data_IF_717447357888
#
_entry.id   IF_717447357888
#
_cell.length_a   1.000
_cell.length_b   1.000
_cell.length_c   1.000
_cell.angle_alpha   90.00
_cell.angle_beta   90.00
_cell.angle_gamma   90.00
#
_symmetry.space_group_name_H-M   'P 1'
#
loop_
_entity.id
_entity.type
_entity.pdbx_description
1 polymer ?
#
# COMPACT_ATOMS: atom_id res chain seq x y z
N UNK A 1 3.38 6.53 -16.51
CA UNK A 1 1.81 7.39 -17.06
C UNK A 1 2.39 9.14 -16.95
N UNK A 2 2.54 9.98 -17.98
CA UNK A 2 3.25 10.77 -18.60
C UNK A 2 4.75 10.90 -18.04
N UNK A 3 5.41 10.75 -19.07
CA UNK A 3 6.39 11.22 -19.83
C UNK A 3 7.16 10.04 -20.94
N UNK A 4 6.56 10.00 -22.30
CA UNK A 4 7.50 10.20 -23.43
C UNK A 4 6.86 11.11 -24.46
N UNK A 5 7.92 11.98 -24.66
CA UNK A 5 7.56 13.05 -25.61
C UNK A 5 8.27 12.68 -27.16
N UNK A 6 7.64 12.19 -28.12
CA UNK A 6 7.64 11.97 -29.24
C UNK A 6 6.79 12.65 -30.09
N UNK A 7 7.53 13.77 -30.71
CA UNK A 7 7.09 14.72 -31.61
C UNK A 7 5.95 14.35 -32.89
N UNK A 8 5.80 12.94 -32.98
CA UNK A 8 4.72 12.55 -34.62
C UNK A 8 3.14 12.05 -33.93
N UNK A 9 3.09 11.68 -32.65
CA UNK A 9 1.81 11.56 -31.84
C UNK A 9 1.42 12.16 -30.78
N UNK A 10 0.93 13.26 -31.13
CA UNK A 10 -0.27 14.08 -30.39
C UNK A 10 -1.26 13.61 -29.89
N UNK A 11 -1.15 12.32 -29.22
CA UNK A 11 -2.39 11.34 -27.83
C UNK A 11 -3.13 12.89 -27.19
N UNK A 12 -4.16 13.46 -27.62
CA UNK A 12 -4.32 14.98 -26.96
C UNK A 12 -5.79 13.59 -26.03
N UNK A 13 -5.14 14.09 -24.92
CA UNK A 13 -5.79 13.16 -23.64
C UNK A 13 -6.91 14.06 -22.97
N UNK A 14 -7.89 13.57 -22.61
CA UNK A 14 -9.00 14.53 -22.53
C UNK A 14 -9.60 15.45 -21.56
N UNK A 15 -8.10 15.38 -21.33
CA UNK A 15 -8.21 16.90 -20.07
C UNK A 15 -7.30 18.01 -20.52
N UNK A 16 -7.53 18.94 -20.85
CA UNK A 16 -6.36 19.87 -20.88
C UNK A 16 -6.18 20.71 -19.42
N UNK A 17 -5.38 19.96 -18.72
CA UNK A 17 -4.95 20.40 -17.05
C UNK A 17 -3.43 20.88 -17.58
N UNK A 18 -3.08 21.60 -16.75
CA UNK A 18 -1.44 21.95 -16.48
C UNK A 18 -0.54 21.01 -15.99
N UNK A 19 0.74 21.47 -16.34
CA UNK A 19 1.47 20.62 -15.70
C UNK A 19 1.51 20.73 -14.54
N UNK A 20 1.24 21.98 -14.33
CA UNK A 20 1.43 21.92 -12.11
C UNK A 20 0.44 21.21 -11.66
N UNK A 21 -0.70 21.46 -12.39
CA UNK A 21 -2.20 21.18 -11.69
C UNK A 21 -2.25 19.40 -11.86
N UNK A 22 -1.44 19.16 -12.79
CA UNK A 22 -0.90 17.23 -12.68
C UNK A 22 0.00 16.64 -11.91
N UNK A 23 1.28 18.02 -11.73
CA UNK A 23 1.84 17.36 -10.49
C UNK A 23 0.94 17.68 -8.99
N UNK A 24 0.19 18.63 -9.11
CA UNK A 24 -0.18 18.39 -7.16
C UNK A 24 -1.44 17.46 -7.30
N UNK A 25 -2.07 16.69 -8.28
CA UNK A 25 -2.72 15.66 -8.33
C UNK A 25 -2.30 14.48 -8.07
N UNK A 26 -0.82 13.77 -8.33
CA UNK A 26 0.20 13.15 -8.69
C UNK A 26 0.49 13.05 -7.14
N UNK A 27 0.83 14.29 -6.79
CA UNK A 27 1.59 14.35 -5.34
C UNK A 27 0.48 14.59 -4.18
N UNK A 28 -0.84 14.86 -4.17
CA UNK A 28 -1.85 14.62 -3.11
C UNK A 28 -1.63 13.44 -2.66
N UNK A 29 -1.62 12.61 -3.53
CA UNK A 29 -1.52 10.97 -3.09
C UNK A 29 -0.49 10.85 -1.63
N UNK A 30 0.43 11.44 -2.07
CA UNK A 30 1.92 11.16 -0.70
C UNK A 30 1.30 12.26 0.15
N UNK A 31 0.78 12.90 0.02
CA UNK A 31 0.61 13.40 1.85
C UNK A 31 -0.64 12.87 2.11
N UNK A 32 -1.57 12.28 1.75
CA UNK A 32 -2.37 11.34 2.71
C UNK A 32 -1.37 10.36 3.30
N UNK A 33 -0.77 9.92 2.35
CA UNK A 33 0.07 8.36 2.55
C UNK A 33 1.08 8.69 3.97
N UNK A 34 1.37 9.59 3.77
CA UNK A 34 2.40 9.72 5.15
C UNK A 34 1.79 9.90 6.64
N UNK A 35 0.38 10.99 6.45
CA UNK A 35 -0.18 10.55 7.70
C UNK A 35 -1.13 9.72 8.03
N UNK A 36 -0.91 8.86 7.21
CA UNK A 36 -1.68 7.59 7.76
C UNK A 36 -0.57 6.46 8.65
N UNK A 37 -0.05 6.43 7.83
CA UNK A 37 0.88 5.01 8.37
C UNK A 37 1.26 4.92 9.81
N UNK A 38 2.00 5.98 10.47
CA UNK A 38 1.78 6.33 12.03
C UNK A 38 0.28 5.78 12.61
N UNK A 39 -0.58 5.92 12.25
CA UNK A 39 -2.17 6.07 12.08
C UNK A 39 -2.66 4.27 12.41
N UNK A 40 -2.12 3.48 11.09
CA UNK A 40 -2.75 2.46 10.16
C UNK A 40 -2.25 1.24 11.37
N UNK A 41 -0.97 1.43 12.23
CA UNK A 41 -0.15 0.92 12.60
C UNK A 41 -0.85 0.60 14.28
N UNK A 42 -1.11 2.12 14.50
CA UNK A 42 -1.83 2.22 16.21
C UNK A 42 -3.07 1.84 16.06
N UNK A 43 -3.90 1.63 14.80
CA UNK A 43 -5.41 1.36 14.52
C UNK A 43 -5.09 -0.14 14.35
N UNK A 44 -4.29 -0.78 13.48
CA UNK A 44 -4.24 -2.53 13.44
C UNK A 44 -3.90 -2.77 14.92
N UNK A 45 -3.06 -2.81 15.59
CA UNK A 45 -2.86 -3.17 17.03
C UNK A 45 -4.01 -3.21 17.73
N UNK A 46 -4.80 -2.13 17.86
CA UNK A 46 -6.02 -2.06 19.01
C UNK A 46 -7.27 -3.00 17.64
N UNK A 47 -7.47 -2.34 16.95
CA UNK A 47 -8.96 -3.36 16.14
C UNK A 47 -8.50 -4.58 15.35
N UNK A 48 -7.57 -5.02 15.34
CA UNK A 48 -6.96 -5.85 14.08
C UNK A 48 -6.25 -6.03 12.88
N UNK A 49 -5.65 -6.61 12.71
CA UNK A 49 -4.93 -6.01 11.59
C UNK A 49 -5.63 -6.70 9.78
N UNK A 50 -6.04 -7.86 10.07
CA UNK A 50 -7.34 -7.81 9.49
C UNK A 50 -8.59 -6.84 9.05
N UNK A 51 -9.01 -6.21 9.89
CA UNK A 51 -9.93 -5.77 9.66
C UNK A 51 -9.49 -3.96 9.12
N UNK A 52 -8.29 -3.60 9.47
CA UNK A 52 -7.59 -2.49 8.68
C UNK A 52 -7.11 -2.61 7.16
N UNK A 53 -6.22 -3.73 7.08
CA UNK A 53 -6.15 -4.14 5.53
C UNK A 53 -7.26 -4.16 4.94
N UNK A 54 -8.52 -4.49 5.42
CA UNK A 54 -9.82 -4.88 4.50
C UNK A 54 -10.17 -3.26 4.37
N UNK A 55 -10.84 -2.97 5.46
CA UNK A 55 -11.12 -1.24 5.25
C UNK A 55 -10.19 -0.24 4.44
N UNK A 56 -9.19 -0.71 4.56
CA UNK A 56 -7.58 0.06 3.47
C UNK A 56 -8.07 -0.38 1.99
N UNK A 57 -7.95 -1.55 1.66
CA UNK A 57 -7.75 -1.66 0.45
C UNK A 57 -9.26 -1.73 -0.22
N UNK A 58 -10.05 -2.23 0.46
CA UNK A 58 -11.59 -1.90 0.10
C UNK A 58 -12.25 -0.94 -0.23
N UNK A 59 -12.09 0.75 0.54
CA UNK A 59 -12.02 1.78 0.64
C UNK A 59 -11.22 2.41 -0.59
N UNK A 60 -9.84 2.05 -0.62
CA UNK A 60 -9.07 2.59 -1.68
C UNK A 60 -9.44 2.09 -2.76
N UNK A 61 -9.97 0.84 -2.95
CA UNK A 61 -11.05 0.63 -4.39
C UNK A 61 -11.94 1.18 -4.99
N UNK A 62 -13.03 1.08 -4.24
CA UNK A 62 -14.35 1.91 -4.21
C UNK A 62 -13.48 3.46 -4.86
N UNK A 63 -12.83 4.14 -3.64
CA UNK A 63 -12.50 5.04 -4.28
C UNK A 63 -11.47 5.32 -5.79
N UNK A 64 -11.10 4.26 -6.12
CA UNK A 64 -10.19 4.04 -7.22
C UNK A 64 -11.21 4.01 -7.95
N UNK A 65 -12.46 3.29 -8.41
CA UNK A 65 -13.62 2.88 -9.38
C UNK A 65 -14.38 4.65 -9.55
N UNK A 66 -14.14 5.31 -8.19
CA UNK A 66 -14.92 6.45 -8.67
C UNK A 66 -14.09 7.41 -9.33
N UNK A 67 -12.70 7.11 -9.32
CA UNK A 67 -11.50 8.54 -10.10
C UNK A 67 -12.00 8.78 -11.55
N UNK A 68 -12.17 8.19 -12.21
CA UNK A 68 -12.53 8.24 -13.85
C UNK A 68 -13.92 9.69 -13.56
N UNK A 69 -14.90 9.09 -12.90
CA UNK A 69 -16.29 10.08 -12.37
C UNK A 69 -15.58 11.04 -12.26
N UNK A 70 -15.00 11.62 -11.30
CA UNK A 70 -14.39 12.60 -10.47
C UNK A 70 -12.98 13.16 -11.27
N UNK A 71 -12.66 12.65 -12.52
CA UNK A 71 -11.05 13.06 -12.99
C UNK A 71 -12.50 14.46 -14.04
N UNK A 72 -13.70 13.30 -14.79
CA UNK A 72 -14.11 14.34 -15.68
C UNK A 72 -15.47 15.40 -14.81
N UNK A 73 -15.51 15.08 -13.70
CA UNK A 73 -16.05 16.23 -12.96
C UNK A 73 -15.09 17.72 -13.00
N UNK A 74 -14.14 17.59 -11.93
CA UNK A 74 -12.99 18.34 -11.45
C UNK A 74 -11.56 18.01 -11.15
N UNK A 75 -10.91 18.52 -11.80
CA UNK A 75 -8.64 18.06 -10.69
C UNK A 75 -9.08 17.90 -9.85
N UNK A 76 -9.84 19.07 -8.89
CA UNK A 76 -9.40 19.24 -7.37
C UNK A 76 -10.50 17.97 -6.62
N UNK A 77 -11.61 17.48 -7.30
CA UNK A 77 -12.10 16.19 -6.85
C UNK A 77 -11.46 15.35 -6.59
N UNK A 78 -10.64 14.57 -7.91
CA UNK A 78 -9.86 14.09 -8.41
C UNK A 78 -8.62 13.85 -6.90
N UNK A 79 -8.04 15.22 -7.02
CA UNK A 79 -7.02 15.50 -6.05
C UNK A 79 -7.32 14.60 -4.72
N UNK A 80 -8.53 15.40 -4.15
CA UNK A 80 -9.22 14.95 -2.60
C UNK A 80 -9.56 13.46 -2.70
N UNK A 81 -9.82 12.97 -3.86
CA UNK A 81 -9.95 11.42 -3.98
C UNK A 81 -8.34 11.01 -3.71
N UNK A 82 -7.49 11.55 -4.32
CA UNK A 82 -5.61 10.98 -4.39
C UNK A 82 -5.53 10.91 -2.82
N UNK A 83 -5.48 11.96 -2.29
CA UNK A 83 -4.90 12.00 -0.60
C UNK A 83 -5.91 10.79 0.00
N UNK A 84 -7.29 10.43 -0.32
CA UNK A 84 -8.30 9.59 0.62
C UNK A 84 -7.42 8.05 0.49
N UNK A 85 -7.69 7.72 -0.91
CA UNK A 85 -6.38 7.18 -1.34
C UNK A 85 -5.38 6.58 -1.02
N UNK A 86 -4.76 7.55 -1.25
CA UNK A 86 -3.28 7.57 -0.01
C UNK A 86 -2.67 7.13 0.96
N UNK A 87 -3.98 7.92 1.96
CA UNK A 87 -4.66 7.68 3.29
C UNK A 87 -4.86 6.26 3.60
N UNK A 88 -5.69 6.14 3.09
CA UNK A 88 -5.86 4.05 3.23
C UNK A 88 -4.99 3.44 3.09
N UNK A 89 -4.19 4.07 2.06
CA UNK A 89 -3.15 2.68 1.62
C UNK A 89 -2.26 2.35 2.43
N UNK A 90 -1.45 4.09 3.11
CA UNK A 90 -0.49 4.53 3.60
C UNK A 90 -0.39 3.25 5.02
N UNK A 91 -1.72 3.10 5.17
CA UNK A 91 -2.10 2.12 7.04
C UNK A 91 -2.00 0.70 6.15
N UNK A 92 -1.52 0.26 5.27
CA UNK A 92 -1.97 -1.26 4.35
C UNK A 92 -0.49 -1.98 5.28
N UNK A 93 0.99 -1.38 5.33
CA UNK A 93 1.94 -1.94 5.32
C UNK A 93 2.35 -2.27 7.08
N UNK A 94 1.67 -1.07 7.74
CA UNK A 94 1.83 -0.94 9.01
C UNK A 94 0.68 -2.50 9.98
N UNK A 95 -0.21 -2.04 9.23
CA UNK A 95 -1.00 -3.59 9.72
C UNK A 95 -1.03 -4.41 9.00
N UNK A 96 -0.24 -4.70 8.31
CA UNK A 96 1.03 -6.14 7.58
C UNK A 96 1.68 -6.72 8.52
N UNK A 97 2.45 -5.77 9.17
CA UNK A 97 3.24 -6.25 10.06
C UNK A 97 3.14 -6.38 11.11
N UNK A 98 1.74 -6.16 12.09
CA UNK A 98 0.79 -6.21 13.04
C UNK A 98 0.33 -7.64 12.78
N UNK A 99 -0.41 -7.72 11.75
CA UNK A 99 -0.66 -9.48 11.15
C UNK A 99 0.53 -10.59 11.18
N UNK A 100 1.47 -10.07 11.01
CA UNK A 100 2.78 -11.36 10.98
C UNK A 100 3.32 -11.16 12.35
N UNK A 101 3.48 -10.30 13.26
CA UNK A 101 3.55 -10.31 14.75
C UNK A 101 2.83 -11.00 15.40
N UNK A 102 1.64 -11.77 15.32
CA UNK A 102 0.91 -12.56 15.60
C UNK A 102 0.95 -13.97 14.92
N UNK A 103 0.87 -13.65 13.55
CA UNK A 103 1.05 -15.11 12.62
C UNK A 103 2.35 -15.78 12.28
N UNK A 104 3.50 -14.83 12.23
CA UNK A 104 4.77 -15.44 11.84
C UNK A 104 5.13 -15.98 13.02
N UNK A 105 6.23 -16.82 12.81
CA UNK A 105 7.24 -17.14 13.89
C UNK A 105 8.50 -16.37 13.63
N UNK A 106 8.88 -15.95 14.62
CA UNK A 106 10.17 -14.64 14.85
C UNK A 106 11.78 -15.47 13.68
N UNK A 107 11.75 -16.50 13.71
CA UNK A 107 12.69 -16.70 12.92
C UNK A 107 12.32 -16.81 11.00
N UNK A 108 11.30 -16.98 11.34
CA UNK A 108 10.68 -17.29 9.42
C UNK A 108 10.20 -15.48 9.06
N UNK A 109 10.22 -14.68 9.92
CA UNK A 109 9.41 -13.27 9.93
C UNK A 109 9.78 -12.62 8.65
N UNK A 110 11.26 -12.68 8.69
CA UNK A 110 11.81 -11.94 7.74
C UNK A 110 11.37 -12.66 6.03
N UNK A 111 11.37 -13.92 6.07
CA UNK A 111 10.97 -14.55 4.71
C UNK A 111 9.23 -14.21 4.50
N UNK A 112 8.47 -14.30 5.50
CA UNK A 112 7.00 -13.80 5.27
C UNK A 112 6.68 -12.54 4.77
N UNK A 113 7.69 -11.61 5.60
CA UNK A 113 7.25 -9.78 5.32
C UNK A 113 8.02 -10.09 4.48
N UNK A 114 9.61 -10.36 3.38
CA UNK A 114 9.62 -10.29 2.51
C UNK A 114 9.16 -10.82 0.92
N UNK A 115 8.29 -11.58 0.94
CA UNK A 115 6.96 -12.47 0.53
C UNK A 115 6.49 -11.44 0.11
N UNK A 116 5.66 -10.61 1.19
CA UNK A 116 4.49 -9.52 1.37
C UNK A 116 5.19 -8.20 0.33
N UNK A 117 6.29 -8.06 0.59
CA UNK A 117 7.07 -6.62 -0.04
C UNK A 117 7.30 -7.07 -1.50
N UNK A 118 8.00 -8.21 -1.84
CA UNK A 118 7.85 -9.24 -3.32
C UNK A 118 6.52 -8.84 -4.45
N UNK A 119 5.18 -9.28 -3.94
CA UNK A 119 3.88 -8.60 -4.09
C UNK A 119 3.52 -7.66 -4.67
N UNK A 120 4.10 -6.42 -4.25
CA UNK A 120 4.31 -4.93 -4.44
C UNK A 120 4.79 -5.05 -6.08
N UNK A 121 6.28 -5.67 -6.02
CA UNK A 121 6.86 -5.50 -7.43
C UNK A 121 6.33 -6.22 -8.16
N UNK A 122 5.99 -7.75 -8.45
CA UNK A 122 5.28 -8.37 -9.20
C UNK A 122 3.70 -7.33 -9.68
N UNK A 123 3.16 -6.26 -8.64
CA UNK A 123 2.03 -6.04 -9.01
C UNK A 123 2.70 -4.62 -10.35
N UNK A 124 3.35 -4.43 -9.46
CA UNK A 124 3.68 -3.25 -10.75
C UNK A 124 4.16 -3.82 -12.15
N UNK A 125 4.69 -5.25 -12.10
CA UNK A 125 4.85 -5.30 -13.52
C UNK A 125 4.29 -6.00 -14.13
N UNK A 126 2.96 -6.26 -13.86
CA UNK A 126 1.60 -6.94 -14.61
C UNK A 126 0.71 -5.44 -14.69
N UNK A 127 0.51 -4.49 -13.95
CA UNK A 127 -0.28 -3.88 -13.61
C UNK A 127 0.24 -2.41 -15.24
N UNK A 128 1.53 -2.34 -15.10
CA UNK A 128 2.07 -1.24 -16.11
C UNK A 128 1.97 -1.46 -17.48
N UNK A 129 1.93 -3.00 -17.89
CA UNK A 129 1.69 -2.68 -19.41
C UNK A 129 0.54 -3.19 -19.56
N UNK A 130 -0.60 -3.59 -18.42
CA UNK A 130 -2.05 -3.75 -18.54
C UNK A 130 -2.59 -2.35 -18.63
N UNK A 131 -2.33 -1.14 -17.75
CA UNK A 131 -2.57 -0.17 -18.00
C UNK A 131 -2.16 0.59 -19.73
N UNK A 132 -0.90 0.05 -20.12
CA UNK A 132 -0.59 0.62 -21.56
C UNK A 132 -1.69 0.12 -22.71
N UNK A 133 -2.45 -1.06 -22.26
CA UNK A 133 -3.20 -2.43 -23.00
C UNK A 133 -4.45 -1.58 -22.96
N UNK A 134 -5.24 -1.34 -21.65
CA UNK A 134 -6.11 -1.15 -21.36
C UNK A 134 -6.69 0.85 -22.00
N UNK A 135 -5.38 1.15 -21.94
CA UNK A 135 -5.18 3.04 -22.40
C UNK A 135 -6.08 2.71 -23.70
N UNK A 136 -5.55 1.77 -24.72
CA UNK A 136 -5.16 1.72 -26.07
C UNK A 136 -6.76 1.40 -26.72
N UNK A 137 -7.05 -0.11 -26.20
CA UNK A 137 -8.11 -0.65 -26.19
C UNK A 137 -9.38 -0.83 -25.59
N UNK A 138 -8.77 -0.43 -24.12
CA UNK A 138 -10.34 -0.49 -22.92
C UNK A 138 -11.24 0.36 -23.73
N UNK A 139 -12.55 0.50 -23.02
CA UNK A 139 -13.80 0.86 -22.79
C UNK A 139 -13.65 2.29 -22.18
N UNK A 140 -14.69 3.20 -22.13
CA UNK A 140 -14.99 4.50 -21.62
C UNK A 140 -13.61 5.71 -22.15
N UNK A 141 -12.70 5.26 -23.55
CA UNK A 141 -12.14 5.89 -23.67
C UNK A 141 -10.96 5.35 -23.41
N UNK A 142 -10.82 4.58 -22.88
CA UNK A 142 -9.95 3.50 -23.24
C UNK A 142 -9.30 4.15 -21.54
N UNK A 143 -8.50 5.24 -20.96
CA UNK A 143 -7.80 5.16 -19.68
C UNK A 143 -8.50 5.29 -18.61
N UNK A 144 -9.98 5.22 -18.61
CA UNK A 144 -10.60 4.64 -17.62
C UNK A 144 -10.29 3.35 -17.03
N UNK A 145 -10.79 2.62 -17.92
CA UNK A 145 -10.76 0.94 -17.89
C UNK A 145 -10.15 0.48 -16.94
N UNK A 146 -8.47 1.22 -16.45
CA UNK A 146 -7.35 0.64 -16.04
C UNK A 146 -8.14 0.69 -14.18
N UNK A 147 -8.50 2.24 -14.05
CA UNK A 147 -9.46 2.45 -12.68
C UNK A 147 -10.54 1.24 -12.45
N UNK A 148 -11.46 1.14 -13.42
CA UNK A 148 -12.67 0.19 -13.00
C UNK A 148 -12.12 -1.63 -12.97
N UNK A 149 -11.15 -1.56 -13.44
CA UNK A 149 -10.70 -2.92 -13.94
C UNK A 149 -9.90 -3.33 -12.32
N UNK A 150 -8.96 -2.44 -12.13
CA UNK A 150 -8.35 -2.42 -10.76
C UNK A 150 -9.24 -2.70 -9.44
N UNK A 151 -9.79 -1.49 -9.32
CA UNK A 151 -11.09 -1.47 -8.40
C UNK A 151 -11.82 -2.08 -8.05
N UNK A 152 -12.41 -3.19 -9.47
CA UNK A 152 -13.48 -4.16 -9.36
C UNK A 152 -12.18 -5.38 -9.19
N UNK A 153 -11.24 -5.62 -9.23
CA UNK A 153 -10.00 -6.79 -8.81
C UNK A 153 -9.96 -6.66 -7.04
N UNK A 154 -10.07 -5.25 -6.55
CA UNK A 154 -9.57 -4.85 -5.19
C UNK A 154 -10.78 -4.78 -4.26
N UNK A 155 -12.00 -4.89 -5.17
CA UNK A 155 -13.43 -5.03 -3.91
C UNK A 155 -13.06 -7.15 -4.41
N UNK A 156 -12.81 -7.86 -5.06
CA UNK A 156 -13.57 -9.12 -5.06
C UNK A 156 -12.14 -9.56 -4.09
N UNK A 157 -10.87 -9.43 -3.68
CA UNK A 157 -10.07 -9.23 -3.72
C UNK A 157 -10.24 -8.77 -1.83
N UNK A 158 -11.05 -7.95 -1.78
CA UNK A 158 -11.18 -7.82 -0.47
C UNK A 158 -12.37 -8.86 0.56
N UNK A 159 -13.52 -9.21 -0.43
CA UNK A 159 -14.31 -10.25 -0.71
C UNK A 159 -14.00 -11.60 -0.03
N UNK A 160 -12.57 -11.74 -0.89
CA UNK A 160 -12.21 -13.27 -0.48
C UNK A 160 -11.11 -13.36 0.73
N UNK A 161 -10.12 -11.56 1.33
CA UNK A 161 -9.74 -11.34 2.53
C UNK A 161 -10.77 -11.96 3.77
N UNK A 162 -12.07 -11.15 3.51
CA UNK A 162 -13.09 -11.38 4.47
C UNK A 162 -13.16 -12.91 4.77
N UNK A 163 -13.16 -13.66 4.06
CA UNK A 163 -13.41 -15.32 4.17
C UNK A 163 -12.47 -15.95 4.47
N UNK A 164 -11.09 -15.95 4.05
CA UNK A 164 -10.04 -16.40 3.92
C UNK A 164 -9.00 -16.52 5.14
N UNK A 165 -8.96 -15.15 5.42
CA UNK A 165 -8.34 -14.57 6.60
C UNK A 165 -8.52 -14.46 8.13
N UNK A 166 -8.36 -14.80 9.08
CA UNK A 166 -8.71 -14.08 10.54
C UNK A 166 -7.20 -13.49 11.44
N UNK A 167 -7.79 -12.54 12.10
CA UNK A 167 -6.48 -12.06 12.86
C UNK A 167 -5.85 -12.66 13.73
N UNK A 168 -5.99 -14.02 14.18
CA UNK A 168 -5.17 -14.96 14.73
C UNK A 168 -5.25 -16.39 14.91
N UNK A 169 -4.64 -17.57 14.76
CA UNK A 169 -4.12 -18.47 14.37
C UNK A 169 -5.52 -19.31 15.18
N UNK A 170 -5.50 -18.71 16.41
CA UNK A 170 -6.16 -19.90 17.09
C UNK A 170 -7.99 -19.53 16.78
N UNK A 171 -8.11 -18.97 15.70
CA UNK A 171 -9.24 -18.44 15.51
C UNK A 171 -9.89 -19.23 13.66
N UNK A 172 -8.64 -19.44 13.10
CA UNK A 172 -8.81 -19.59 11.89
C UNK A 172 -8.87 -21.48 11.78
N UNK A 173 -10.22 -21.59 10.83
CA UNK A 173 -10.80 -22.76 10.68
C UNK A 173 -10.17 -24.03 10.35
N UNK A 174 -9.04 -23.59 9.13
CA UNK A 174 -8.38 -24.80 8.16
C UNK A 174 -6.98 -25.10 8.71
N UNK A 175 -6.58 -24.36 9.85
CA UNK A 175 -5.38 -24.68 10.68
C UNK A 175 -4.96 -25.90 11.09
N UNK A 176 -3.83 -26.44 10.86
CA UNK A 176 -3.57 -27.78 11.77
C UNK A 176 -3.22 -27.35 13.24
N UNK A 177 -3.83 -28.59 13.97
CA UNK A 177 -3.02 -27.53 15.61
C UNK A 177 -1.75 -28.15 15.84
N UNK A 178 -0.81 -28.89 14.66
CA UNK A 178 0.29 -28.83 15.35
C UNK A 178 0.72 -27.17 14.53
N UNK A 179 0.24 -26.86 13.35
CA UNK A 179 1.39 -25.79 13.37
C UNK A 179 1.05 -24.12 14.15
N UNK A 180 -1.02 -24.66 14.27
CA UNK A 180 -1.40 -23.93 15.29
C UNK A 180 -0.15 -23.45 16.77
N UNK A 181 -0.18 -24.76 17.41
CA UNK A 181 0.42 -24.98 18.42
C UNK A 181 1.72 -24.58 18.09
N UNK A 182 2.82 -24.83 16.95
CA UNK A 182 4.11 -24.12 16.74
C UNK A 182 4.26 -23.25 16.21
N UNK A 183 3.10 -22.31 15.85
CA UNK A 183 3.15 -20.59 15.81
C UNK A 183 2.95 -19.70 17.09
N UNK A 184 2.10 -20.52 17.97
CA UNK A 184 1.72 -19.75 19.46
C UNK A 184 2.93 -19.87 20.10
N UNK A 185 3.19 -21.04 20.14
CA UNK A 185 4.84 -21.49 20.94
C UNK A 185 5.90 -20.06 20.75
N UNK A 186 6.15 -20.68 19.10
CA UNK A 186 7.28 -19.37 19.01
C UNK A 186 7.12 -18.00 19.19
N UNK A 187 6.13 -17.24 19.29
CA UNK A 187 5.25 -16.08 19.03
C UNK A 187 5.55 -16.16 20.92
N UNK A 188 4.83 -16.81 21.57
CA UNK A 188 4.74 -16.57 23.04
C UNK A 188 6.40 -16.37 23.76
N UNK A 189 7.11 -17.78 22.90
CA UNK A 189 8.33 -17.31 23.32
C UNK A 189 9.27 -16.04 22.88
N UNK A 190 9.20 -15.17 21.87
CA UNK A 190 9.76 -14.25 21.90
C UNK A 190 9.37 -13.14 22.63
N UNK A 191 7.84 -12.61 22.39
CA UNK A 191 7.39 -11.52 22.80
C UNK A 191 6.75 -12.00 24.84
N UNK A 192 7.02 -13.02 24.97
CA UNK A 192 6.31 -13.22 26.78
C UNK A 192 4.39 -13.35 26.05
N UNK A 193 4.27 -14.38 27.07
CA UNK A 193 2.80 -14.42 27.02
C UNK A 193 1.97 -12.98 27.30
N UNK A 194 1.04 -12.81 26.18
CA UNK A 194 0.61 -11.39 25.87
C UNK A 194 -0.59 -11.78 26.80
N UNK A 195 -1.19 -11.91 27.86
CA UNK A 195 -2.72 -11.78 28.65
C UNK A 195 -3.16 -10.55 29.33
N UNK A 196 -4.16 -10.40 28.50
CA UNK A 196 -4.84 -9.09 29.17
C UNK A 196 -4.84 -8.22 27.76
N UNK A 197 -5.09 -6.55 28.08
CA UNK A 197 -5.56 -5.52 27.19
C UNK A 197 -3.46 -5.56 27.17
N UNK A 198 -3.64 -5.12 25.74
CA UNK A 198 -1.91 -4.50 25.42
C UNK A 198 -1.85 -3.01 26.50
N UNK A 199 -0.24 -3.09 27.29
CA UNK A 199 -0.51 -1.97 27.66
C UNK A 199 -0.27 0.00 26.95
N UNK A 200 -0.55 0.49 27.54
CA UNK A 200 -0.67 2.17 26.63
C UNK A 200 0.65 2.19 25.98
N UNK A 201 0.62 2.66 24.76
CA UNK A 201 2.16 2.52 23.69
C UNK A 201 2.86 3.98 24.62
N UNK A 202 4.52 3.49 24.77
CA UNK A 202 4.90 4.72 25.38
C UNK A 202 5.71 5.38 24.55
N UNK A 203 4.94 6.46 23.83
CA UNK A 203 5.31 7.27 22.66
C UNK A 203 6.70 7.90 23.00
N UNK A 204 6.41 8.27 24.07
CA UNK A 204 7.64 9.86 24.59
C UNK A 204 8.75 8.98 24.90
N UNK A 205 8.98 7.56 25.42
CA UNK A 205 10.23 6.91 25.34
C UNK A 205 10.60 6.18 23.84
N UNK A 206 9.83 5.97 22.96
CA UNK A 206 10.12 5.59 21.84
C UNK A 206 10.76 7.04 20.70
N UNK A 207 9.59 8.03 20.93
CA UNK A 207 10.74 9.06 19.95
C UNK A 207 11.56 9.93 20.82
N UNK A 208 12.06 9.27 21.99
CA UNK A 208 13.44 9.72 22.61
C UNK A 208 14.24 7.97 22.22
N UNK A 209 14.07 7.33 21.96
CA UNK A 209 14.72 5.95 21.31
C UNK A 209 15.89 5.99 20.34
N UNK A 210 17.51 6.47 20.50
CA UNK A 210 18.32 5.85 19.78
C UNK A 210 18.38 4.91 18.56
N UNK A 211 17.87 3.80 19.51
CA UNK A 211 17.47 3.03 17.73
C UNK A 211 16.47 2.52 17.25
N UNK A 212 15.27 3.74 17.49
CA UNK A 212 14.05 3.71 16.41
C UNK A 212 14.44 5.16 15.63
N UNK A 213 15.87 5.99 15.90
CA UNK A 213 16.23 7.09 15.06
C UNK A 213 17.23 6.39 13.94
N UNK A 214 17.81 5.68 14.66
CA UNK A 214 18.83 5.25 13.90
C UNK A 214 18.37 4.05 12.81
N UNK A 215 17.15 3.22 13.12
CA UNK A 215 16.41 2.88 12.00
C UNK A 215 15.75 3.89 11.03
N UNK A 216 15.24 4.52 11.35
CA UNK A 216 14.29 5.53 10.48
C UNK A 216 15.63 6.20 9.59
N UNK A 217 16.47 6.46 10.52
CA UNK A 217 17.51 7.10 9.31
C UNK A 217 17.74 6.50 8.40
N UNK A 218 18.73 4.97 8.80
CA UNK A 218 18.89 3.89 7.61
C UNK A 218 17.46 4.09 6.22
N UNK A 219 16.25 4.01 6.90
CA UNK A 219 15.49 3.82 5.97
C UNK A 219 15.15 5.28 5.14
N UNK A 220 15.15 6.03 5.62
CA UNK A 220 15.75 7.57 4.96
C UNK A 220 16.08 7.24 3.72
N UNK A 221 17.46 6.68 4.51
CA UNK A 221 19.29 6.52 3.59
C UNK A 221 18.54 5.64 2.12
N UNK A 222 18.29 4.56 3.10
CA UNK A 222 17.70 3.62 1.43
C UNK A 222 16.59 3.89 0.82
N UNK A 223 15.74 4.78 0.86
CA UNK A 223 14.40 5.82 0.20
C UNK A 223 14.89 6.16 -0.77
N UNK A 224 15.55 7.39 -0.48
CA UNK A 224 15.98 8.63 -0.90
C UNK A 224 17.09 8.25 -1.77
N UNK A 225 17.59 6.85 -1.58
CA UNK A 225 19.13 6.28 -2.57
C UNK A 225 18.23 5.85 -3.62
N UNK A 226 17.43 4.36 -3.43
CA UNK A 226 16.67 3.88 -4.23
C UNK A 226 15.42 4.96 -4.88
N UNK A 227 15.06 6.11 -4.91
CA UNK A 227 14.07 6.87 -5.29
C UNK A 227 15.36 7.98 -6.31
N UNK A 228 16.27 8.40 -5.72
CA UNK A 228 16.95 9.33 -6.38
C UNK A 228 17.56 8.08 -7.99
N UNK A 229 18.12 7.07 -7.83
CA UNK A 229 18.52 6.25 -8.59
C UNK A 229 17.64 5.80 -9.76
N UNK A 230 15.93 5.92 -9.58
CA UNK A 230 14.75 5.51 -9.87
C UNK A 230 14.95 6.64 -11.06
N UNK A 231 14.67 7.96 -10.37
CA UNK A 231 14.58 9.25 -10.72
C UNK A 231 16.20 9.70 -12.38
N UNK A 232 16.79 9.68 -11.66
CA UNK A 232 18.10 9.95 -12.36
C UNK A 232 18.72 8.87 -13.15
N UNK A 233 18.42 7.62 -13.07
CA UNK A 233 19.37 6.57 -13.80
C UNK A 233 18.77 6.57 -15.64
N UNK A 234 17.55 6.93 -15.70
CA UNK A 234 17.13 7.35 -17.13
C UNK A 234 17.68 8.67 -17.84
N UNK A 235 18.00 9.95 -17.01
CA UNK A 235 18.74 11.29 -17.73
C UNK A 235 20.14 10.75 -17.85
N UNK A 236 20.60 9.83 -16.53
CA UNK A 236 22.43 9.22 -16.78
C UNK A 236 22.60 8.72 -18.14
N UNK A 237 21.94 7.87 -18.21
CA UNK A 237 22.01 6.95 -18.91
C UNK A 237 21.51 7.32 -20.76
N UNK A 238 21.00 8.86 -20.69
CA UNK A 238 20.53 9.45 -22.06
C UNK A 238 22.18 10.63 -22.09
N UNK A 239 22.07 11.01 -21.33
CA UNK A 239 23.68 11.74 -21.62
C UNK A 239 25.16 11.44 -21.75
N UNK A 240 24.98 10.06 -21.82
CA UNK A 240 26.57 9.08 -22.09
C UNK A 240 26.51 8.43 -23.63
#
# INVERSE_FOLDING_TARGET
FLLFYNDDFQVEGEFEWSKTTQGHILGAFFWGYLGSQVLGGYLASRFGGKRVILVTILGASLLTLASPVAARTHAYILAGLRVAIGFLQGATFPAMHTMWSVWGPPLELSVLTGVSYAGAQIGNVFVLPLSGFLCQYGFDGGWPSIFYTLGIIGVVWSALWTYIVTDRPSNHPLISEAEKEYIIKAVEASTGKQTGKPPATPWGSILSSRAVWACWFGHFAGDWGAYTMLVSLPSFLKDV
#
